data_IF_820383511570
#
_entry.id   IF_820383511570
#
_cell.length_a   1.000
_cell.length_b   1.000
_cell.length_c   1.000
_cell.angle_alpha   90.00
_cell.angle_beta   90.00
_cell.angle_gamma   90.00
#
_symmetry.space_group_name_H-M   'P 1'
#
loop_
_entity.id
_entity.type
_entity.pdbx_description
1 polymer ?
#
# COMPACT_ATOMS: atom_id res chain seq x y z
N UNK A 1 24.39 12.50 8.08
CA UNK A 1 23.67 11.76 7.54
C UNK A 1 22.27 11.35 8.00
N UNK A 2 21.80 11.46 8.99
CA UNK A 2 20.42 11.44 10.07
C UNK A 2 19.69 12.59 9.13
N UNK A 3 20.12 13.58 9.14
CA UNK A 3 19.07 14.80 8.90
C UNK A 3 18.33 14.78 7.19
N UNK A 4 19.32 14.06 6.25
CA UNK A 4 18.59 14.15 5.10
C UNK A 4 18.04 12.78 4.79
N UNK A 5 18.63 11.81 5.62
CA UNK A 5 17.26 10.70 5.36
C UNK A 5 15.99 11.14 6.18
N UNK A 6 16.02 12.37 6.94
CA UNK A 6 14.71 12.63 7.98
C UNK A 6 13.92 13.49 6.47
N UNK A 7 14.77 14.45 5.90
CA UNK A 7 14.17 15.15 4.94
C UNK A 7 13.48 13.91 3.54
N UNK A 8 14.11 13.21 3.25
CA UNK A 8 13.64 12.19 2.21
C UNK A 8 12.47 11.48 2.49
N UNK A 9 12.37 10.90 3.75
CA UNK A 9 11.18 10.40 4.26
C UNK A 9 9.64 10.93 4.54
N UNK A 10 10.23 12.01 5.09
CA UNK A 10 9.30 13.80 5.10
C UNK A 10 8.35 13.53 3.68
N UNK A 11 8.78 13.87 2.66
CA UNK A 11 9.02 14.07 1.81
C UNK A 11 8.35 13.26 1.02
N UNK A 12 8.62 12.02 0.96
CA UNK A 12 8.02 10.18 0.77
C UNK A 12 6.74 10.12 1.33
N UNK A 13 6.68 10.55 2.69
CA UNK A 13 5.39 10.48 2.95
C UNK A 13 4.25 11.60 2.44
N UNK A 14 4.74 12.76 2.67
CA UNK A 14 3.37 14.28 1.90
C UNK A 14 3.33 13.86 0.70
N UNK A 15 4.17 13.40 -0.53
CA UNK A 15 3.45 12.86 -1.70
C UNK A 15 2.89 11.37 -1.92
N UNK A 16 3.00 10.42 -0.98
CA UNK A 16 2.09 9.73 -0.53
C UNK A 16 0.98 10.12 -0.26
N UNK A 17 0.68 10.78 0.74
CA UNK A 17 -0.52 11.19 1.17
C UNK A 17 -1.42 12.17 0.02
N UNK A 18 -0.98 12.95 -0.59
CA UNK A 18 -1.52 13.69 -1.91
C UNK A 18 -1.86 12.50 -2.85
N UNK A 19 -1.21 11.42 -2.89
CA UNK A 19 -1.47 11.30 -3.92
C UNK A 19 -2.87 9.74 -3.70
N UNK A 20 -2.50 9.54 -2.28
CA UNK A 20 -3.64 8.86 -1.70
C UNK A 20 -5.40 9.18 -1.59
N UNK A 21 -5.16 10.74 -1.07
CA UNK A 21 -6.33 11.78 -1.64
C UNK A 21 -6.33 12.07 -2.66
N UNK A 22 -5.81 12.12 -3.77
CA UNK A 22 -6.22 11.81 -5.18
C UNK A 22 -6.93 10.60 -5.60
N UNK A 23 -6.27 9.12 -5.28
CA UNK A 23 -6.90 8.36 -5.76
C UNK A 23 -8.65 7.90 -4.93
N UNK A 24 -8.44 8.23 -3.28
CA UNK A 24 -9.99 8.40 -2.88
C UNK A 24 -10.98 9.50 -3.50
N UNK A 25 -10.33 10.58 -3.91
CA UNK A 25 -11.11 10.90 -4.56
C UNK A 25 -11.88 10.88 -5.76
N UNK A 26 -10.97 10.06 -6.60
CA UNK A 26 -11.35 9.68 -7.85
C UNK A 26 -12.44 8.96 -7.64
N UNK A 27 -12.88 7.58 -6.74
CA UNK A 27 -13.94 7.05 -6.76
C UNK A 27 -14.94 7.32 -5.21
N UNK A 28 -15.02 8.87 -4.97
CA UNK A 28 -16.35 9.17 -4.74
C UNK A 28 -17.55 9.34 -5.96
N UNK A 29 -19.03 8.74 -5.44
CA UNK A 29 -20.09 8.80 -6.36
C UNK A 29 -20.13 10.60 -5.83
N UNK A 30 -20.40 11.16 -4.55
CA UNK A 30 -20.96 12.55 -4.47
C UNK A 30 -19.75 13.43 -4.39
N UNK A 31 -19.65 14.53 -5.20
CA UNK A 31 -18.87 15.79 -5.55
C UNK A 31 -18.42 16.36 -4.17
N UNK A 32 -19.08 16.15 -3.04
CA UNK A 32 -19.09 16.89 -1.65
C UNK A 32 -18.25 15.87 -0.78
N UNK A 33 -18.12 14.81 -0.90
CA UNK A 33 -17.32 14.03 -0.03
C UNK A 33 -15.99 14.59 -0.55
N UNK A 34 -15.30 14.63 0.91
CA UNK A 34 -14.19 15.22 1.53
C UNK A 34 -13.25 13.64 2.22
N UNK A 35 -11.91 13.91 2.06
CA UNK A 35 -11.35 13.31 3.49
C UNK A 35 -10.75 14.43 3.80
N UNK A 36 -10.62 14.14 5.70
CA UNK A 36 -9.77 15.21 6.30
C UNK A 36 -8.49 15.00 6.24
N UNK A 37 -7.33 15.65 6.76
CA UNK A 37 -6.10 14.90 6.86
C UNK A 37 -5.82 13.89 7.46
N UNK A 38 -6.38 13.76 8.94
CA UNK A 38 -6.17 12.63 9.29
C UNK A 38 -6.58 11.11 9.23
N UNK A 39 -7.61 11.26 8.40
CA UNK A 39 -8.19 10.43 7.60
C UNK A 39 -7.23 9.98 6.18
N UNK A 40 -6.84 10.82 5.61
CA UNK A 40 -5.94 10.61 4.56
C UNK A 40 -4.59 9.78 5.17
N UNK A 41 -3.89 10.68 6.16
CA UNK A 41 -3.01 9.71 6.71
C UNK A 41 -3.41 8.21 6.97
N UNK A 42 -4.26 8.02 7.40
CA UNK A 42 -4.65 6.67 8.06
C UNK A 42 -5.06 6.02 6.71
N UNK A 43 -5.60 6.48 5.76
CA UNK A 43 -5.13 5.16 4.60
C UNK A 43 -4.25 5.26 3.82
N UNK A 44 -3.21 6.38 4.40
CA UNK A 44 -1.93 5.52 3.51
C UNK A 44 -1.26 4.90 4.25
N UNK A 45 -1.72 5.21 5.14
CA UNK A 45 -0.84 3.68 6.14
C UNK A 45 -1.86 2.64 6.28
N UNK A 46 -2.82 2.66 5.62
CA UNK A 46 -3.85 1.05 5.77
C UNK A 46 -3.35 0.71 4.31
N UNK A 47 -3.10 1.31 3.24
CA UNK A 47 -2.54 1.26 1.71
C UNK A 47 -1.44 0.44 1.38
N UNK A 48 -0.37 1.25 2.40
CA UNK A 48 1.03 0.69 2.89
C UNK A 48 1.06 -0.86 3.46
N UNK A 49 -0.02 -1.14 3.98
CA UNK A 49 0.25 -2.29 5.06
C UNK A 49 -0.76 -3.49 3.88
N UNK A 50 -1.72 -2.62 3.11
CA UNK A 50 -2.24 -3.61 2.04
C UNK A 50 -0.68 -4.39 1.03
N UNK A 51 0.14 -3.25 0.56
CA UNK A 51 0.89 -3.68 -0.37
C UNK A 51 2.05 -4.30 0.40
N UNK A 52 2.56 -4.21 1.88
CA UNK A 52 3.47 -5.00 2.22
C UNK A 52 2.77 -6.02 2.83
N UNK A 53 1.76 -6.71 2.94
CA UNK A 53 1.35 -8.15 3.17
C UNK A 53 1.18 -8.85 1.35
N UNK A 54 0.52 -7.66 0.65
CA UNK A 54 0.79 -8.82 -0.79
C UNK A 54 2.15 -8.83 -0.80
N UNK A 55 3.33 -8.02 -0.88
CA UNK A 55 4.47 -8.52 -1.18
C UNK A 55 5.06 -9.76 -0.39
N UNK A 56 4.90 -9.54 1.33
CA UNK A 56 5.35 -10.55 2.43
C UNK A 56 4.70 -12.14 1.58
N UNK A 57 3.52 -11.83 1.52
CA UNK A 57 2.79 -13.08 1.33
C UNK A 57 3.23 -13.82 0.00
N UNK A 58 3.22 -13.12 -0.86
CA UNK A 58 3.85 -13.34 -2.03
C UNK A 58 5.38 -14.07 -2.20
N UNK A 59 6.09 -13.92 -1.08
CA UNK A 59 7.75 -13.99 -0.85
C UNK A 59 7.56 -15.67 -0.32
N UNK A 60 6.25 -15.37 0.79
CA UNK A 60 6.20 -16.77 1.36
C UNK A 60 5.96 -17.83 0.28
N UNK A 61 4.92 -17.17 -0.88
CA UNK A 61 4.35 -18.28 -1.78
C UNK A 61 5.54 -19.19 -2.27
N UNK A 62 6.78 -17.88 -2.71
CA UNK A 62 7.17 -18.32 -3.69
C UNK A 62 8.98 -19.29 -3.00
N UNK A 63 8.95 -19.36 -1.45
CA UNK A 63 9.72 -19.96 -0.51
C UNK A 63 9.02 -21.19 -0.61
N UNK A 64 7.58 -21.12 -0.18
CA UNK A 64 7.30 -22.48 -0.21
C UNK A 64 6.88 -23.19 -1.35
N UNK A 65 7.45 -22.83 -2.33
CA UNK A 65 7.76 -23.46 -4.14
C UNK A 65 9.38 -23.72 -4.33
N UNK A 66 10.12 -23.62 -3.41
CA UNK A 66 11.18 -23.52 -3.61
C UNK A 66 11.79 -22.47 -4.60
N UNK A 67 11.26 -21.55 -5.27
CA UNK A 67 11.44 -20.26 -6.09
C UNK A 67 12.43 -19.42 -5.12
N UNK A 68 13.12 -19.11 -5.84
CA UNK A 68 14.46 -17.87 -4.77
C UNK A 68 13.74 -16.44 -5.78
N UNK A 69 12.98 -16.18 -6.58
CA UNK A 69 11.94 -14.89 -6.70
C UNK A 69 10.48 -15.23 -6.61
N UNK A 70 10.24 -13.81 -6.97
CA UNK A 70 8.62 -13.99 -6.96
C UNK A 70 8.57 -13.54 -8.43
N UNK A 71 7.31 -14.59 -8.76
CA UNK A 71 6.45 -14.50 -10.18
C UNK A 71 5.44 -14.04 -9.96
N UNK A 72 4.66 -13.86 -11.17
CA UNK A 72 3.02 -13.30 -10.94
C UNK A 72 2.46 -14.55 -10.12
N UNK A 73 2.60 -15.68 -10.75
CA UNK A 73 1.58 -17.23 -10.12
C UNK A 73 1.68 -17.60 -8.88
N UNK A 74 2.95 -16.54 -8.14
CA UNK A 74 3.17 -16.84 -6.76
C UNK A 74 2.09 -15.79 -6.04
N UNK A 75 1.83 -14.10 -6.42
CA UNK A 75 0.87 -13.27 -6.06
C UNK A 75 -0.85 -13.91 -6.69
N UNK A 76 -1.03 -14.57 -7.39
CA UNK A 76 -2.49 -14.73 -7.66
C UNK A 76 -2.67 -15.87 -6.65
N UNK A 77 -1.92 -16.66 -6.57
CA UNK A 77 -2.27 -17.65 -5.12
C UNK A 77 -2.76 -17.08 -4.31
N UNK A 78 -2.54 -16.40 -3.58
CA UNK A 78 -2.12 -15.30 -2.12
C UNK A 78 -3.56 -14.13 -2.57
N UNK A 79 -3.61 -13.77 -3.98
CA UNK A 79 -4.56 -12.52 -3.89
C UNK A 79 -6.10 -13.04 -3.24
N UNK A 80 -6.63 -13.95 -3.39
CA UNK A 80 -8.20 -14.80 -2.88
C UNK A 80 -8.28 -14.28 -1.07
N UNK A 81 -7.26 -14.66 -0.54
CA UNK A 81 -7.25 -14.41 0.35
C UNK A 81 -6.74 -13.00 1.00
N UNK A 82 -5.88 -12.63 0.62
CA UNK A 82 -5.27 -11.05 1.07
C UNK A 82 -6.55 -10.47 0.24
N UNK A 83 -7.65 -10.07 -0.09
CA UNK A 83 -8.66 -9.41 -0.71
C UNK A 83 -9.96 -10.03 0.26
N UNK A 84 -9.76 -11.03 1.18
CA UNK A 84 -10.82 -11.21 2.11
C UNK A 84 -10.53 -11.03 3.50
N UNK A 85 -8.74 -10.21 3.45
CA UNK A 85 -8.26 -9.89 5.08
C UNK A 85 -8.79 -8.36 5.03
N UNK A 86 -9.30 -7.36 4.01
CA UNK A 86 -9.62 -6.52 3.69
C UNK A 86 -10.58 -5.76 3.39
#
# INVERSE_FOLDING_TARGET
MKSKNLCFNLNFLYLFQETVNKLLSSFFKEEKTRCNSDVVVLMAEMLKIFVQEAAVRSQKQAEAEDCNQVDIEHFEKIVPQLLLDF
#
